data_IF_468574514924
#
_entry.id   IF_468574514924
#
_cell.length_a   1.000
_cell.length_b   1.000
_cell.length_c   1.000
_cell.angle_alpha   90.00
_cell.angle_beta   90.00
_cell.angle_gamma   90.00
#
_symmetry.space_group_name_H-M   'P 1'
#
loop_
_entity.id
_entity.type
_entity.pdbx_description
1 polymer ?
#
# COMPACT_ATOMS: atom_id res chain seq x y z
N UNK A 1 -8.64 -9.48 -62.21
CA UNK A 1 -8.85 -8.80 -61.35
C UNK A 1 -8.81 -9.78 -59.76
N UNK A 2 -7.32 -9.93 -58.96
CA UNK A 2 -6.74 -8.60 -58.42
C UNK A 2 -7.23 -8.37 -57.37
N UNK A 3 -7.09 -8.33 -55.95
CA UNK A 3 -7.56 -8.01 -54.47
C UNK A 3 -7.08 -8.52 -53.58
N UNK A 4 -6.42 -8.95 -52.69
CA UNK A 4 -5.41 -9.31 -52.38
C UNK A 4 -6.19 -8.33 -50.78
N UNK A 5 -6.71 -8.87 -49.80
CA UNK A 5 -6.53 -7.95 -48.41
C UNK A 5 -6.06 -9.13 -47.50
N UNK A 6 -4.98 -9.05 -47.62
CA UNK A 6 -4.33 -9.80 -46.60
C UNK A 6 -3.64 -8.51 -45.44
N UNK A 7 -4.61 -8.52 -44.59
CA UNK A 7 -4.49 -7.65 -43.55
C UNK A 7 -4.57 -7.90 -41.92
N UNK A 8 -2.62 -8.21 -42.23
CA UNK A 8 -2.00 -8.02 -40.75
C UNK A 8 -2.40 -7.02 -39.33
N UNK A 9 -4.12 -6.88 -39.13
CA UNK A 9 -4.07 -5.75 -37.75
C UNK A 9 -3.85 -6.19 -36.94
N UNK A 10 -2.88 -4.68 -36.91
CA UNK A 10 -2.46 -3.73 -36.08
C UNK A 10 -2.50 -4.30 -34.53
N UNK A 11 -2.04 -5.00 -33.52
CA UNK A 11 -2.18 -4.68 -32.24
C UNK A 11 -1.53 -3.34 -31.61
N UNK A 12 -1.93 -2.61 -32.12
CA UNK A 12 -1.83 -0.96 -31.81
C UNK A 12 -2.62 -0.95 -30.18
N UNK A 13 -2.46 -0.92 -29.14
CA UNK A 13 -2.34 -1.01 -27.98
C UNK A 13 -3.81 -0.42 -27.51
N UNK A 14 -4.69 -0.89 -27.21
CA UNK A 14 -5.64 0.04 -26.78
C UNK A 14 -5.58 0.53 -25.48
N UNK A 15 -4.90 1.38 -24.93
CA UNK A 15 -5.04 1.75 -23.32
C UNK A 15 -5.96 2.40 -23.10
N UNK A 16 -6.55 1.25 -22.25
CA UNK A 16 -7.79 1.47 -21.14
C UNK A 16 -7.79 2.21 -20.33
N UNK A 17 -8.44 3.43 -20.06
CA UNK A 17 -8.42 4.54 -18.99
C UNK A 17 -8.71 3.74 -17.88
N UNK A 18 -8.50 3.68 -16.89
CA UNK A 18 -9.04 3.52 -15.51
C UNK A 18 -9.55 4.95 -14.38
N UNK A 19 -10.50 5.12 -13.76
CA UNK A 19 -10.79 5.65 -12.89
C UNK A 19 -9.64 5.72 -11.28
N UNK A 20 -9.16 6.67 -10.81
CA UNK A 20 -8.23 6.33 -9.33
C UNK A 20 -8.95 5.60 -8.47
N UNK A 21 -10.66 5.31 -8.16
CA UNK A 21 -11.03 4.32 -7.39
C UNK A 21 -11.25 3.13 -8.30
N UNK A 22 -11.08 2.77 -8.98
CA UNK A 22 -10.77 1.64 -9.66
C UNK A 22 -9.70 1.11 -9.52
N UNK A 23 -8.65 1.56 -10.03
CA UNK A 23 -7.14 1.43 -9.41
C UNK A 23 -6.99 1.06 -8.19
N UNK A 24 -7.81 2.11 -7.42
CA UNK A 24 -7.35 1.81 -5.96
C UNK A 24 -8.38 0.38 -5.29
N UNK A 25 -9.13 0.16 -5.83
CA UNK A 25 -10.32 -0.72 -5.38
C UNK A 25 -9.64 -2.17 -5.96
N UNK A 26 -8.95 -2.14 -7.14
CA UNK A 26 -8.39 -3.52 -7.72
C UNK A 26 -7.36 -3.77 -6.78
N UNK A 27 -6.41 -2.83 -6.04
CA UNK A 27 -5.40 -3.37 -5.59
C UNK A 27 -5.42 -3.53 -4.27
N UNK A 28 -6.52 -2.90 -3.72
CA UNK A 28 -7.20 -3.31 -2.19
C UNK A 28 -7.43 -4.79 -2.13
N UNK A 29 -8.42 -4.93 -3.13
CA UNK A 29 -8.59 -6.68 -3.25
C UNK A 29 -7.93 -7.45 -3.37
N UNK A 30 -6.92 -7.32 -4.39
CA UNK A 30 -5.55 -7.90 -4.48
C UNK A 30 -5.01 -8.17 -3.36
N UNK A 31 -4.46 -7.09 -2.31
CA UNK A 31 -3.74 -6.90 -1.11
C UNK A 31 -4.57 -7.99 -0.16
N UNK A 32 -5.93 -7.62 -0.07
CA UNK A 32 -6.86 -8.83 1.22
C UNK A 32 -7.10 -9.89 0.06
N UNK A 33 -6.81 -10.20 -0.75
CA UNK A 33 -7.00 -11.59 -1.00
C UNK A 33 -5.38 -12.22 -0.35
N UNK A 34 -4.54 -11.94 0.02
CA UNK A 34 -3.35 -12.78 0.32
C UNK A 34 -3.31 -12.76 2.17
N UNK A 35 -3.86 -13.85 2.34
CA UNK A 35 -3.66 -14.21 3.85
C UNK A 35 -1.99 -13.90 4.73
N UNK A 36 -1.28 -13.70 3.64
CA UNK A 36 0.10 -13.34 4.29
C UNK A 36 -0.10 -11.95 4.75
N UNK A 37 -0.60 -10.84 4.03
CA UNK A 37 -0.76 -9.55 4.09
C UNK A 37 -1.65 -9.18 4.80
N UNK A 38 -2.78 -10.63 5.66
CA UNK A 38 -3.62 -9.51 6.62
C UNK A 38 -3.07 -9.78 8.23
N UNK A 39 -2.40 -10.61 8.57
CA UNK A 39 -1.69 -10.26 9.65
C UNK A 39 -0.01 -10.77 9.66
N UNK A 40 1.07 -9.72 9.27
CA UNK A 40 2.00 -9.54 9.28
C UNK A 40 2.71 -8.51 10.43
N UNK A 41 3.79 -9.29 10.57
CA UNK A 41 5.09 -8.86 11.48
C UNK A 41 6.19 -8.03 10.51
N UNK A 42 6.21 -6.89 10.90
CA UNK A 42 7.63 -6.07 10.51
C UNK A 42 8.42 -6.01 11.28
N UNK A 43 9.75 -5.73 10.85
CA UNK A 43 10.99 -4.75 11.83
C UNK A 43 11.31 -3.91 11.08
N UNK A 44 11.54 -2.71 11.63
CA UNK A 44 12.09 -1.69 11.06
C UNK A 44 12.01 -0.55 11.80
N UNK A 45 12.87 0.61 11.37
CA UNK A 45 13.22 2.19 12.23
C UNK A 45 12.09 2.76 11.99
N UNK A 46 11.52 3.41 13.38
CA UNK A 46 10.81 4.52 12.85
C UNK A 46 11.19 5.58 12.24
N UNK A 47 10.30 6.46 11.74
CA UNK A 47 10.56 7.40 11.07
C UNK A 47 9.31 8.46 10.89
N UNK A 48 9.23 9.84 10.59
CA UNK A 48 8.20 11.05 10.63
C UNK A 48 7.11 10.58 11.64
N UNK A 49 7.45 10.37 12.90
CA UNK A 49 6.54 10.16 13.75
C UNK A 49 5.13 11.40 14.05
N UNK A 50 4.09 11.29 14.44
CA UNK A 50 2.98 11.88 14.73
C UNK A 50 1.85 11.35 15.39
N UNK A 51 1.28 12.02 16.27
CA UNK A 51 -0.07 12.18 17.03
C UNK A 51 -0.69 13.28 17.26
N UNK A 52 -1.63 13.42 16.42
CA UNK A 52 -1.84 14.56 16.21
C UNK A 52 -3.70 14.02 17.48
N UNK A 53 -4.21 15.11 17.37
CA UNK A 53 -5.69 14.96 18.57
C UNK A 53 -6.33 14.22 18.59
N UNK A 54 -6.86 13.83 16.91
CA UNK A 54 -7.25 12.76 16.99
C UNK A 54 -6.83 10.92 17.96
N UNK A 55 -5.39 11.21 18.37
CA UNK A 55 -5.07 9.91 19.29
C UNK A 55 -4.88 9.13 17.89
N UNK A 56 -4.59 9.19 16.64
CA UNK A 56 -3.86 7.66 15.84
C UNK A 56 -2.59 8.42 15.48
N UNK A 57 -1.94 7.05 15.95
CA UNK A 57 -0.45 7.09 15.57
C UNK A 57 -0.05 7.03 14.22
N UNK A 58 0.85 7.99 13.06
CA UNK A 58 1.05 8.29 12.29
C UNK A 58 2.83 7.94 12.21
N UNK A 59 3.15 7.03 11.16
CA UNK A 59 4.72 6.82 11.52
C UNK A 59 5.31 5.95 9.90
N UNK A 60 6.80 5.96 9.52
CA UNK A 60 6.88 5.04 8.30
C UNK A 60 8.19 4.45 9.31
N UNK A 61 8.12 2.77 8.58
CA UNK A 61 8.43 2.25 8.90
C UNK A 61 9.64 1.70 7.64
N UNK A 62 10.86 2.08 8.26
CA UNK A 62 12.21 2.11 7.12
C UNK A 62 13.12 1.17 7.57
N UNK A 63 13.51 0.48 6.43
CA UNK A 63 14.67 -0.05 6.60
C UNK A 63 16.46 0.54 5.16
N UNK A 64 17.02 -0.38 4.77
CA UNK A 64 18.27 0.75 4.08
C UNK A 64 18.10 0.81 2.98
N UNK A 65 16.83 0.25 2.28
CA UNK A 65 15.99 -0.29 1.19
C UNK A 65 14.70 0.73 0.50
N UNK A 66 14.25 0.58 1.93
CA UNK A 66 12.37 0.50 1.79
C UNK A 66 12.03 1.26 2.45
N UNK A 67 10.72 2.00 2.47
CA UNK A 67 9.83 2.77 3.33
C UNK A 67 8.59 2.32 3.19
N UNK A 68 7.66 1.77 4.78
CA UNK A 68 5.95 1.90 4.04
C UNK A 68 5.72 2.60 5.21
N UNK A 69 4.66 3.16 4.57
CA UNK A 69 3.95 4.48 5.84
C UNK A 69 2.79 3.69 6.71
N UNK A 70 2.65 4.00 7.97
CA UNK A 70 1.83 2.90 8.57
C UNK A 70 1.43 4.27 9.56
N UNK A 71 -0.31 3.55 9.79
CA UNK A 71 -0.86 4.27 10.87
C UNK A 71 -1.29 3.09 12.26
N UNK A 72 -1.40 3.67 13.16
CA UNK A 72 -1.59 2.88 14.31
C UNK A 72 -2.59 3.62 14.90
N UNK A 73 -4.23 3.08 14.51
CA UNK A 73 -5.69 3.60 15.40
C UNK A 73 -5.40 3.62 17.02
N UNK A 74 -5.60 4.53 17.89
CA UNK A 74 -5.85 5.13 19.14
C UNK A 74 -6.00 3.95 20.25
N UNK A 75 -6.91 2.89 19.18
CA UNK A 75 -7.41 1.82 20.48
C UNK A 75 -5.77 0.86 20.20
N UNK A 76 -4.58 0.95 19.06
CA UNK A 76 -3.86 0.08 19.10
C UNK A 76 -3.03 0.41 20.27
N UNK A 77 -2.07 -0.87 20.60
CA UNK A 77 -1.57 -1.10 21.77
C UNK A 77 0.02 -0.50 21.70
N UNK A 78 1.58 -0.26 22.51
CA UNK A 78 2.64 -0.10 22.14
C UNK A 78 3.07 1.35 21.11
N UNK A 79 1.76 2.55 21.11
CA UNK A 79 1.84 4.06 20.82
C UNK A 79 2.95 4.49 21.93
N UNK A 80 3.69 4.26 22.62
CA UNK A 80 4.55 4.84 23.61
C UNK A 80 5.77 4.45 23.09
N UNK A 81 6.03 3.31 22.50
CA UNK A 81 7.34 2.93 21.81
C UNK A 81 7.49 3.27 20.34
N UNK A 82 7.25 3.92 19.83
CA UNK A 82 7.10 4.95 18.83
C UNK A 82 7.59 6.22 18.66
N UNK A 83 8.50 6.32 18.43
CA UNK A 83 9.80 7.34 18.63
C UNK A 83 10.74 7.36 16.97
N UNK A 84 10.98 8.75 16.57
CA UNK A 84 11.79 8.66 15.46
C UNK A 84 13.54 8.01 16.04
N UNK A 85 13.80 7.13 14.98
CA UNK A 85 15.02 5.85 15.47
C UNK A 85 15.25 5.20 16.03
N UNK A 86 13.82 4.95 16.60
CA UNK A 86 13.37 3.58 17.01
C UNK A 86 13.35 2.42 16.84
N UNK A 87 13.99 1.42 16.59
CA UNK A 87 13.88 0.01 15.74
C UNK A 87 12.71 -0.77 16.50
N UNK A 88 11.59 -1.11 15.55
CA UNK A 88 10.39 -1.58 16.46
C UNK A 88 9.98 -2.73 15.60
N UNK A 89 9.06 -3.18 16.28
CA UNK A 89 8.23 -4.74 15.51
C UNK A 89 6.95 -4.62 15.65
N UNK A 90 6.39 -4.29 14.29
CA UNK A 90 4.94 -4.32 14.13
C UNK A 90 4.56 -4.91 13.69
N UNK A 91 3.25 -5.16 14.11
CA UNK A 91 2.10 -6.32 13.90
C UNK A 91 0.96 -5.87 13.23
N UNK A 92 0.56 -6.05 11.99
CA UNK A 92 -0.94 -5.59 11.84
C UNK A 92 -0.88 -6.01 10.09
N UNK A 93 -2.22 -4.68 9.24
CA UNK A 93 -2.36 -5.59 8.10
C UNK A 93 -1.93 -4.63 6.95
N UNK A 94 -1.80 -5.00 5.91
CA UNK A 94 -1.30 -4.28 4.61
C UNK A 94 -2.45 -3.73 4.02
N UNK A 95 -2.63 -3.14 3.50
CA UNK A 95 -4.24 -2.55 2.47
C UNK A 95 -4.09 -1.10 2.35
N UNK A 96 -4.54 -1.05 1.46
CA UNK A 96 -5.24 0.42 0.72
C UNK A 96 -6.11 0.83 1.34
N UNK A 97 -5.81 2.61 1.80
CA UNK A 97 -7.15 3.38 1.77
C UNK A 97 -7.39 3.35 0.87
N UNK A 98 -8.82 4.10 0.68
CA UNK A 98 -10.15 4.30 -0.24
C UNK A 98 -10.63 5.57 0.08
N UNK A 99 -10.55 6.56 -0.28
CA UNK A 99 -11.43 8.17 -0.05
C UNK A 99 -12.77 7.74 -0.35
#
# INVERSE_FOLDING_TARGET
MTGNYDSSDDQSGRHTAYTVSAVADYLKASLESDPRLADLTVVGEVSGYRNPSSGHHYFALRDEQSVIRCVMFRSGRGGQFLADGSQVICRGRISIYTA
#
